data_IF_871860453822
#
_entry.id   IF_871860453822
#
_cell.length_a   1.000
_cell.length_b   1.000
_cell.length_c   1.000
_cell.angle_alpha   90.00
_cell.angle_beta   90.00
_cell.angle_gamma   90.00
#
_symmetry.space_group_name_H-M   'P 1'
#
loop_
_entity.id
_entity.type
_entity.pdbx_description
1 polymer ?
#
# COMPACT_ATOMS: atom_id res chain seq x y z
N UNK A 1 5.61 20.67 -0.23
CA UNK A 1 5.22 19.41 -1.63
C UNK A 1 3.08 20.04 -1.49
N UNK A 2 3.12 19.84 -2.99
CA UNK A 2 1.34 19.75 -3.45
C UNK A 2 0.80 18.60 -3.46
N UNK A 3 2.04 17.58 -3.98
CA UNK A 3 1.25 16.14 -4.11
C UNK A 3 1.33 14.96 -3.11
N UNK A 4 0.82 13.80 -3.32
CA UNK A 4 0.70 12.90 -2.39
C UNK A 4 1.35 11.92 -2.54
N UNK A 5 1.38 10.16 -1.53
CA UNK A 5 2.13 9.53 -1.68
C UNK A 5 1.18 8.67 -0.72
N UNK A 6 0.73 7.02 -1.02
CA UNK A 6 0.02 5.85 -0.38
C UNK A 6 1.39 5.62 0.58
N UNK A 7 0.87 6.03 1.99
CA UNK A 7 2.31 5.65 3.53
C UNK A 7 1.68 4.49 4.27
N UNK A 8 0.96 4.33 4.43
CA UNK A 8 0.01 3.56 5.61
C UNK A 8 -1.25 2.90 5.39
N UNK A 9 -1.26 1.57 5.11
CA UNK A 9 -2.21 0.54 5.83
C UNK A 9 -3.36 0.68 6.87
N UNK A 10 -4.41 0.71 7.24
CA UNK A 10 -5.08 0.61 8.23
C UNK A 10 -5.91 -0.59 8.02
N UNK A 11 -6.13 -1.65 8.98
CA UNK A 11 -7.14 -2.98 8.61
C UNK A 11 -8.11 -3.10 10.00
N UNK A 12 -8.95 -2.85 9.48
CA UNK A 12 -10.32 -2.56 11.03
C UNK A 12 -9.93 -1.63 12.22
N UNK A 13 -9.25 -0.65 11.33
CA UNK A 13 -8.98 0.26 12.27
C UNK A 13 -7.45 0.55 12.95
N UNK A 14 -6.77 -1.01 13.15
CA UNK A 14 -5.97 -1.11 13.28
C UNK A 14 -4.51 -0.79 12.33
N UNK A 15 -3.79 0.17 13.09
CA UNK A 15 -3.03 0.78 12.13
C UNK A 15 -1.86 -0.30 11.62
N UNK A 16 -1.05 -0.56 10.54
CA UNK A 16 -0.43 -1.87 10.45
C UNK A 16 1.21 -1.41 10.71
N UNK A 17 1.63 -0.19 10.24
CA UNK A 17 2.63 0.35 10.67
C UNK A 17 2.78 1.61 9.01
N UNK A 18 3.52 2.57 8.83
CA UNK A 18 4.22 3.00 7.92
C UNK A 18 5.15 2.27 6.81
N UNK A 19 4.64 2.24 5.85
CA UNK A 19 5.61 1.44 4.91
C UNK A 19 5.05 -0.43 4.93
N UNK A 20 4.40 -0.39 5.80
CA UNK A 20 4.19 -1.84 6.55
C UNK A 20 3.30 -2.61 4.87
N UNK A 21 3.81 -3.64 4.25
CA UNK A 21 2.91 -4.30 3.72
C UNK A 21 2.44 -3.31 2.00
N UNK A 22 3.20 -1.62 2.01
CA UNK A 22 2.84 -1.03 0.95
C UNK A 22 4.23 -1.44 0.44
N UNK A 23 4.30 -1.27 -1.02
CA UNK A 23 4.96 -1.01 -1.95
C UNK A 23 5.40 0.55 -2.89
N UNK A 24 6.06 1.47 -1.34
CA UNK A 24 6.32 2.60 -1.70
C UNK A 24 7.45 3.06 -2.80
N UNK A 25 7.36 4.05 -3.27
CA UNK A 25 8.54 4.76 -3.90
C UNK A 25 9.81 4.77 -2.68
N UNK A 26 11.11 5.33 -3.12
CA UNK A 26 12.52 5.07 -2.29
C UNK A 26 13.14 6.69 -2.33
N UNK A 27 12.88 7.04 -3.49
CA UNK A 27 13.56 8.25 -3.55
C UNK A 27 12.57 9.41 -3.18
N UNK A 28 13.03 9.70 -2.13
CA UNK A 28 12.50 11.14 -1.46
C UNK A 28 12.16 12.56 -2.11
N UNK A 29 12.89 12.46 -3.13
CA UNK A 29 11.92 13.79 -4.32
C UNK A 29 11.65 13.47 -4.66
N UNK A 30 11.12 12.54 -5.13
CA UNK A 30 10.04 12.13 -6.40
C UNK A 30 8.87 10.95 -5.89
N UNK A 31 8.91 10.82 -4.37
CA UNK A 31 7.71 9.85 -3.62
C UNK A 31 6.46 10.05 -4.14
N UNK A 32 6.09 11.46 -3.90
CA UNK A 32 5.14 12.17 -4.31
C UNK A 32 4.64 12.62 -5.63
N UNK A 33 5.89 12.64 -6.63
CA UNK A 33 5.26 12.59 -7.94
C UNK A 33 4.20 11.93 -8.34
N UNK A 34 3.06 12.62 -9.35
CA UNK A 34 2.40 11.92 -10.28
C UNK A 34 2.82 10.67 -11.27
N UNK A 35 2.48 9.55 -10.95
CA UNK A 35 2.85 8.70 -12.18
C UNK A 35 2.93 9.17 -13.59
N UNK A 36 4.01 9.05 -14.25
CA UNK A 36 3.94 9.34 -16.10
C UNK A 36 4.83 8.28 -16.27
N UNK A 37 5.00 8.18 -17.66
CA UNK A 37 3.60 8.08 -18.16
C UNK A 37 2.45 6.64 -17.90
N UNK A 38 1.16 7.50 -18.04
CA UNK A 38 0.20 6.73 -18.22
C UNK A 38 -0.11 5.18 -18.95
N UNK A 39 1.19 4.76 -19.55
CA UNK A 39 1.08 3.87 -19.99
C UNK A 39 2.10 3.02 -19.56
N UNK A 40 3.09 3.38 -18.63
CA UNK A 40 4.44 3.00 -17.91
C UNK A 40 3.58 1.49 -17.29
N UNK A 41 4.35 0.74 -16.43
CA UNK A 41 4.09 -0.55 -16.09
C UNK A 41 3.95 0.04 -14.30
N UNK A 42 4.57 1.24 -14.07
CA UNK A 42 4.10 1.93 -12.78
C UNK A 42 2.90 2.59 -12.79
N UNK A 43 1.73 2.37 -13.22
CA UNK A 43 0.24 2.84 -13.61
C UNK A 43 -0.20 1.78 -12.38
N UNK A 44 0.25 0.68 -12.45
CA UNK A 44 -0.05 -0.36 -11.54
C UNK A 44 -0.02 -0.49 -10.44
N UNK A 45 1.55 0.11 -9.77
CA UNK A 45 1.73 0.09 -7.87
C UNK A 45 2.36 0.86 -7.64
N UNK A 46 2.71 2.43 -8.67
CA UNK A 46 3.79 3.72 -8.12
C UNK A 46 5.21 2.94 -8.82
N UNK A 47 6.05 4.38 -8.40
CA UNK A 47 7.41 3.80 -8.67
C UNK A 47 7.97 2.62 -7.96
N UNK A 48 8.56 2.20 -7.94
CA UNK A 48 9.28 0.22 -7.50
C UNK A 48 7.98 -0.33 -6.92
N UNK A 49 6.87 0.19 -7.28
CA UNK A 49 5.33 -0.79 -6.35
C UNK A 49 5.19 -2.13 -7.63
N UNK A 50 6.01 -2.36 -8.90
CA UNK A 50 6.49 -3.04 -9.28
C UNK A 50 7.14 -4.28 -8.38
N UNK A 51 7.97 -3.63 -7.62
CA UNK A 51 8.62 -5.00 -7.03
C UNK A 51 7.54 -5.28 -5.42
N UNK A 52 7.84 -6.59 -5.11
CA UNK A 52 7.18 -7.19 -3.81
C UNK A 52 7.95 -6.36 -2.88
N UNK A 53 6.91 -6.33 -1.38
CA UNK A 53 7.70 -6.01 0.14
C UNK A 53 8.19 -7.29 0.41
N UNK A 54 9.07 -7.38 1.79
CA UNK A 54 8.60 -8.69 2.54
C UNK A 54 7.53 -8.74 3.27
N UNK A 55 6.57 -8.02 3.79
CA UNK A 55 5.54 -8.21 4.36
C UNK A 55 4.30 -7.96 3.84
N UNK A 56 3.04 -8.96 4.26
CA UNK A 56 2.01 -9.25 3.88
C UNK A 56 1.19 -9.17 5.04
N UNK A 57 0.16 -8.26 4.83
CA UNK A 57 -1.07 -8.17 5.83
C UNK A 57 -2.35 -8.67 5.83
N UNK A 58 -2.53 -9.59 6.87
CA UNK A 58 -3.55 -10.19 6.92
C UNK A 58 -4.93 -9.85 7.15
N UNK A 59 -5.74 -9.46 6.72
CA UNK A 59 -7.25 -9.50 6.31
C UNK A 59 -8.22 -10.56 6.21
N UNK A 60 -9.02 -10.35 7.11
CA UNK A 60 -10.43 -11.20 6.75
C UNK A 60 -11.24 -10.75 5.42
N UNK A 61 -12.20 -11.05 5.06
CA UNK A 61 -13.25 -10.99 3.81
C UNK A 61 -14.56 -10.20 5.03
N UNK A 62 -14.76 -8.77 4.32
CA UNK A 62 -15.74 -8.17 4.67
C UNK A 62 -14.90 -6.75 5.60
N UNK A 63 -13.86 -7.11 5.87
CA UNK A 63 -12.90 -6.26 6.61
C UNK A 63 -12.58 -4.61 5.92
N UNK A 64 -12.36 -4.01 7.03
CA UNK A 64 -12.41 -2.27 6.36
C UNK A 64 -11.02 -2.27 6.36
N UNK A 65 -10.49 -1.81 5.30
CA UNK A 65 -9.03 -1.27 5.06
C UNK A 65 -9.07 0.40 4.80
N UNK A 66 -8.09 0.74 5.24
CA UNK A 66 -8.19 2.59 4.87
C UNK A 66 -6.96 2.50 4.83
N UNK A 67 -6.31 3.57 3.53
CA UNK A 67 -5.55 3.94 3.28
C UNK A 67 -5.18 5.62 3.44
N UNK A 68 -3.92 5.89 3.73
CA UNK A 68 -3.41 6.70 4.43
C UNK A 68 -2.60 7.42 3.25
N UNK A 69 -3.21 8.96 2.72
CA UNK A 69 -2.22 9.79 1.68
C UNK A 69 -1.55 10.86 2.60
N UNK A 70 -0.35 10.67 2.67
CA UNK A 70 0.28 11.92 2.84
C UNK A 70 0.77 12.91 1.62
N UNK A 71 0.89 14.16 2.34
CA UNK A 71 2.12 15.28 1.37
C UNK A 71 3.06 14.88 1.83
N UNK A 72 3.84 14.99 3.26
CA UNK A 72 5.01 14.60 3.90
C UNK A 72 5.10 12.89 4.06
N UNK A 73 5.09 12.00 3.26
CA UNK A 73 5.54 10.91 3.46
C UNK A 73 6.00 10.10 4.87
N UNK A 74 6.82 10.91 5.51
CA UNK A 74 7.91 10.76 7.03
C UNK A 74 7.05 11.85 8.20
N UNK A 75 5.71 12.18 7.68
CA UNK A 75 4.95 12.71 8.52
C UNK A 75 5.37 14.35 9.28
N UNK A 76 6.37 14.82 8.61
CA UNK A 76 7.58 15.62 9.47
C UNK A 76 6.29 16.99 9.76
N UNK A 77 4.98 16.85 8.32
CA UNK A 77 3.81 18.60 8.49
C UNK A 77 2.76 17.82 8.25
N UNK A 78 1.51 17.91 8.87
CA UNK A 78 0.53 17.59 8.37
C UNK A 78 0.16 17.52 7.05
N UNK A 79 -0.79 16.77 6.49
CA UNK A 79 -1.12 16.73 5.15
C UNK A 79 -1.34 15.53 4.22
N UNK A 80 -2.38 15.64 3.32
CA UNK A 80 -2.70 14.63 2.52
C UNK A 80 -2.12 15.02 1.07
N UNK A 81 -2.55 15.96 0.47
CA UNK A 81 -2.85 16.74 -0.91
C UNK A 81 -3.12 17.52 -1.20
N UNK A 82 -2.76 18.81 -2.11
CA UNK A 82 -3.02 19.58 -2.00
C UNK A 82 -4.68 20.21 -2.18
N UNK A 83 -5.71 20.88 -1.67
CA UNK A 83 -7.01 20.87 -2.14
C UNK A 83 -7.45 21.03 -3.60
N UNK A 84 -6.52 21.49 -4.38
CA UNK A 84 -6.89 22.13 -5.90
C UNK A 84 -6.59 20.55 -6.49
N UNK A 85 -6.19 19.78 -6.09
CA UNK A 85 -5.84 18.12 -6.78
C UNK A 85 -7.29 17.86 -7.14
N UNK A 86 -8.47 18.41 -7.23
CA UNK A 86 -9.88 17.94 -7.25
C UNK A 86 -9.68 17.02 -8.35
N UNK A 87 -10.26 15.84 -8.12
CA UNK A 87 -10.52 14.57 -9.06
C UNK A 87 -11.23 13.60 -8.27
N UNK A 88 -11.13 12.35 -8.97
CA UNK A 88 -12.21 11.38 -8.00
C UNK A 88 -11.36 10.30 -7.58
N UNK A 89 -11.73 9.50 -6.64
CA UNK A 89 -10.30 8.06 -6.43
C UNK A 89 -11.32 6.75 -6.89
N UNK A 90 -10.50 5.96 -6.77
CA UNK A 90 -11.03 4.53 -7.20
C UNK A 90 -9.85 3.23 -6.01
N UNK A 91 -10.41 2.41 -5.82
CA UNK A 91 -9.53 0.65 -4.75
C UNK A 91 -9.87 -0.47 -6.06
N UNK A 92 -8.91 -0.62 -6.11
CA UNK A 92 -8.98 -2.00 -7.35
C UNK A 92 -8.29 -3.10 -6.99
N UNK A 93 -8.60 -4.30 -6.94
CA UNK A 93 -7.93 -5.58 -6.26
C UNK A 93 -7.46 -6.23 -7.80
N UNK A 94 -6.02 -7.01 -7.47
CA UNK A 94 -5.57 -8.23 -8.00
C UNK A 94 -5.43 -9.03 -7.28
N UNK A 95 -5.98 -10.39 -7.64
CA UNK A 95 -5.61 -11.62 -6.87
C UNK A 95 -4.75 -12.15 -7.48
N UNK A 96 -3.50 -12.69 -6.89
CA UNK A 96 -2.11 -13.37 -7.25
C UNK A 96 -2.37 -14.81 -6.40
N UNK A 97 -1.25 -15.67 -7.32
CA UNK A 97 -1.18 -17.00 -6.74
C UNK A 97 0.23 -16.98 -6.10
N UNK A 98 1.18 -15.98 -6.21
CA UNK A 98 2.88 -15.63 -5.30
C UNK A 98 2.69 -14.23 -5.49
N UNK A 99 2.97 -13.54 -4.37
CA UNK A 99 2.66 -12.36 -3.94
C UNK A 99 3.82 -11.60 -4.70
N UNK A 100 5.08 -12.73 -4.37
CA UNK A 100 6.67 -12.19 -4.71
C UNK A 100 7.56 -12.59 -5.98
N UNK A 101 6.44 -13.35 -7.20
CA UNK A 101 6.94 -13.39 -8.25
C UNK A 101 5.84 -13.07 -9.63
N UNK A 102 4.41 -12.74 -8.79
CA UNK A 102 3.87 -12.56 -9.82
C UNK A 102 3.52 -10.97 -9.69
N UNK A 103 3.52 -10.22 -11.26
CA UNK A 103 3.24 -9.02 -11.93
C UNK A 103 2.37 -8.22 -11.22
N UNK A 104 3.09 -7.18 -10.82
CA UNK A 104 1.46 -6.25 -10.25
C UNK A 104 1.03 -5.75 -11.70
N UNK A 105 1.43 -5.09 -13.12
CA UNK A 105 1.19 -4.89 -13.98
C UNK A 105 0.26 -6.06 -15.01
N UNK A 106 -0.33 -6.04 -15.98
CA UNK A 106 -0.97 -6.37 -16.86
C UNK A 106 -2.59 -6.96 -16.09
N UNK A 107 -2.78 -7.44 -16.78
CA UNK A 107 -4.78 -8.19 -16.73
C UNK A 107 -4.69 -8.63 -15.21
N UNK A 108 -6.34 -8.62 -14.62
CA UNK A 108 -6.33 -9.30 -13.67
C UNK A 108 -6.69 -8.45 -12.20
N UNK A 109 -6.80 -7.17 -12.77
CA UNK A 109 -7.89 -5.93 -11.67
C UNK A 109 -9.31 -5.98 -11.95
N UNK A 110 -9.38 -5.49 -11.08
CA UNK A 110 -10.83 -5.04 -10.76
C UNK A 110 -11.11 -4.21 -9.34
N UNK A 111 -12.24 -3.32 -10.10
CA UNK A 111 -12.36 -2.37 -9.28
C UNK A 111 -13.85 -2.99 -8.06
N UNK A 112 -13.17 -2.42 -6.81
CA UNK A 112 -14.03 -2.38 -5.64
C UNK A 112 -15.08 -1.44 -5.43
N UNK A 113 -14.35 -0.22 -5.43
CA UNK A 113 -14.87 1.39 -5.09
C UNK A 113 -14.91 2.51 -6.20
N UNK A 114 -15.26 3.23 -6.03
CA UNK A 114 -14.76 4.21 -6.83
C UNK A 114 -15.76 5.88 -5.85
N UNK A 115 -15.25 6.89 -6.04
CA UNK A 115 -15.54 8.12 -5.46
C UNK A 115 -15.03 9.29 -6.67
N UNK A 116 -16.37 9.81 -7.11
CA UNK A 116 -16.42 10.83 -8.12
C UNK A 116 -16.74 12.04 -7.89
N UNK A 117 -17.28 12.94 -8.97
CA UNK A 117 -18.18 14.58 -8.43
C UNK A 117 -19.15 13.85 -7.77
N UNK A 118 -19.74 14.43 -7.16
CA UNK A 118 -20.96 14.81 -6.63
C UNK A 118 -21.95 16.12 -6.34
N UNK A 119 -22.41 16.48 -7.57
CA UNK A 119 -23.38 17.30 -7.65
C UNK A 119 -24.12 18.22 -6.88
N UNK A 120 -24.68 17.38 -5.91
CA UNK A 120 -25.49 18.11 -4.83
C UNK A 120 -24.64 18.66 -3.77
N UNK A 121 -23.25 17.77 -3.84
CA UNK A 121 -22.55 18.29 -2.59
C UNK A 121 -21.33 19.85 -3.25
N UNK A 122 -21.56 19.32 -4.72
CA UNK A 122 -20.24 19.95 -5.25
C UNK A 122 -18.62 19.51 -4.82
N UNK A 123 -18.53 18.12 -4.35
CA UNK A 123 -17.86 17.89 -3.68
C UNK A 123 -16.97 16.57 -4.35
N UNK A 124 -15.34 16.49 -4.92
CA UNK A 124 -15.21 15.67 -5.45
C UNK A 124 -14.34 14.62 -4.48
N UNK A 125 -14.02 13.01 -4.86
CA UNK A 125 -13.36 12.57 -3.64
C UNK A 125 -11.91 13.19 -2.83
N UNK A 126 -11.52 13.91 -3.79
CA UNK A 126 -10.00 14.72 -2.94
C UNK A 126 -10.70 15.77 -1.99
N UNK A 127 -12.02 16.56 -1.91
CA UNK A 127 -12.17 17.18 -0.79
C UNK A 127 -12.43 16.15 0.30
N UNK A 128 -13.31 15.10 0.09
CA UNK A 128 -13.41 14.38 1.20
C UNK A 128 -11.98 13.17 1.87
N UNK A 129 -10.86 13.24 1.15
CA UNK A 129 -10.02 12.71 1.41
C UNK A 129 -9.27 13.50 2.17
N UNK A 130 -9.10 14.88 1.84
CA UNK A 130 -8.47 16.32 2.30
C UNK A 130 -9.26 16.47 3.83
N UNK A 131 -10.39 16.20 3.67
CA UNK A 131 -11.36 16.29 5.42
C UNK A 131 -11.33 15.14 5.66
N UNK A 132 -10.88 14.21 5.21
CA UNK A 132 -10.33 13.07 6.50
C UNK A 132 -9.42 12.75 6.57
N UNK A 133 -7.95 14.15 6.40
CA UNK A 133 -7.14 13.93 6.62
C UNK A 133 -6.00 12.46 6.01
N UNK A 134 -6.14 12.66 4.75
CA UNK A 134 -5.64 11.96 3.92
C UNK A 134 -6.29 9.98 4.10
N UNK A 135 -7.39 9.86 4.93
CA UNK A 135 -7.94 8.63 5.61
C UNK A 135 -9.03 8.55 4.24
N UNK A 136 -8.64 7.60 3.29
CA UNK A 136 -9.23 6.84 2.26
C UNK A 136 -10.14 5.47 2.69
N UNK A 137 -11.15 4.61 2.94
CA UNK A 137 -11.36 3.70 3.48
C UNK A 137 -12.53 3.19 2.76
N UNK A 138 -12.47 1.43 2.64
CA UNK A 138 -13.15 0.87 1.51
C UNK A 138 -13.57 -0.65 2.11
N UNK A 139 -14.26 -1.42 2.12
CA UNK A 139 -14.97 -2.95 2.73
C UNK A 139 -14.31 -3.46 1.70
N UNK A 140 -13.65 -4.86 2.12
CA UNK A 140 -13.24 -5.59 0.89
C UNK A 140 -14.50 -6.47 1.26
N UNK A 141 -14.97 -6.73 -0.74
CA UNK A 141 -16.19 -7.26 -0.66
C UNK A 141 -16.09 -8.67 0.12
N UNK A 142 -17.19 -9.50 0.89
CA UNK A 142 -17.25 -10.51 1.21
C UNK A 142 -17.44 -12.11 0.37
N UNK A 143 -17.62 -11.68 -0.70
CA UNK A 143 -17.50 -12.62 -1.80
C UNK A 143 -16.38 -12.64 -2.30
N UNK A 144 -15.10 -12.45 -1.61
CA UNK A 144 -13.79 -13.15 -2.06
C UNK A 144 -13.17 -14.14 -1.28
N UNK A 145 -12.41 -14.99 -2.51
CA UNK A 145 -11.77 -16.30 -1.83
C UNK A 145 -10.54 -15.84 -1.46
N UNK A 146 -9.84 -16.92 -0.34
CA UNK A 146 -8.64 -17.02 0.55
C UNK A 146 -7.67 -16.82 -0.87
N UNK A 147 -6.65 -16.11 0.04
CA UNK A 147 -5.35 -15.84 -0.85
C UNK A 147 -4.72 -14.74 -0.82
N UNK A 148 -3.44 -14.64 -1.88
CA UNK A 148 -2.73 -13.33 -1.99
C UNK A 148 -3.20 -12.25 -2.49
N UNK A 149 -3.74 -11.12 -2.53
CA UNK A 149 -4.24 -9.59 -3.32
C UNK A 149 -3.42 -8.86 -3.35
N UNK A 150 -3.27 -7.83 -4.31
CA UNK A 150 -2.79 -6.55 -4.72
C UNK A 150 -3.48 -5.97 -4.26
N UNK A 151 -3.81 -4.48 -3.21
CA UNK A 151 -4.57 -3.81 -3.77
C UNK A 151 -4.21 -2.42 -4.19
N UNK A 152 -4.86 -1.75 -4.67
CA UNK A 152 -4.56 -0.41 -5.14
C UNK A 152 -5.37 0.50 -4.88
N UNK A 153 -5.03 1.58 -4.32
CA UNK A 153 -5.63 3.00 -3.90
C UNK A 153 -5.44 3.62 -5.39
N UNK A 154 -6.37 4.61 -6.09
CA UNK A 154 -5.57 5.87 -6.56
C UNK A 154 -6.40 6.81 -6.40
N UNK A 155 -5.84 7.81 -6.65
CA UNK A 155 -6.61 9.41 -6.83
C UNK A 155 -5.78 9.90 -8.28
N UNK A 156 -7.42 10.55 -8.56
CA UNK A 156 -6.80 10.91 -10.12
C UNK A 156 -6.75 12.29 -10.12
N UNK A 157 -5.67 13.60 -10.10
CA UNK A 157 -5.88 14.92 -9.95
C UNK A 157 -6.27 15.53 -11.17
N UNK A 158 -7.28 16.20 -11.50
CA UNK A 158 -7.63 16.94 -13.10
C UNK A 158 -7.66 18.29 -12.74
N UNK A 159 -7.12 19.07 -11.83
CA UNK A 159 -6.31 20.61 -12.31
C UNK A 159 -5.89 20.68 -13.39
N UNK A 160 -4.67 20.09 -14.16
CA UNK A 160 -4.44 20.35 -15.11
C UNK A 160 -4.81 19.20 -16.40
N UNK A 161 -5.48 18.80 -16.21
CA UNK A 161 -6.27 17.65 -17.34
C UNK A 161 -6.67 18.10 -18.51
N UNK A 162 -7.78 19.15 -18.25
CA UNK A 162 -8.12 19.72 -19.95
C UNK A 162 -7.46 20.89 -20.28
N UNK A 163 -6.24 21.52 -19.66
CA UNK A 163 -6.27 22.92 -19.98
C UNK A 163 -4.82 22.54 -20.02
N UNK A 164 -3.99 21.65 -19.81
CA UNK A 164 -2.58 21.52 -19.91
C UNK A 164 -2.02 19.65 -20.74
N UNK A 165 -3.63 19.02 -20.90
CA UNK A 165 -3.47 17.59 -21.00
C UNK A 165 -2.41 16.89 -20.04
N UNK A 166 -2.40 17.13 -18.95
CA UNK A 166 -1.90 16.64 -17.83
C UNK A 166 -2.75 16.16 -16.50
N UNK A 167 -3.52 14.94 -17.16
CA UNK A 167 -4.24 14.07 -16.00
C UNK A 167 -2.77 13.48 -15.08
N UNK A 168 -2.74 13.71 -13.54
CA UNK A 168 -2.44 12.86 -12.90
C UNK A 168 -2.89 12.21 -11.72
N UNK A 169 -2.25 11.07 -12.02
CA UNK A 169 -1.94 9.65 -11.21
C UNK A 169 -1.29 9.86 -9.98
N UNK A 170 -2.06 9.55 -8.45
CA UNK A 170 -1.43 8.97 -7.33
C UNK A 170 -2.06 8.17 -6.70
N UNK A 171 -1.22 7.12 -6.61
CA UNK A 171 -1.20 5.38 -6.33
C UNK A 171 -0.12 4.68 -5.86
N UNK A 172 -0.59 3.44 -5.53
CA UNK A 172 0.17 2.70 -4.54
C UNK A 172 -0.41 1.46 -4.42
N UNK A 173 0.37 0.46 -3.95
CA UNK A 173 -0.14 -0.56 -3.82
C UNK A 173 0.07 -0.99 -1.91
N UNK A 174 -0.80 -2.16 -1.67
CA UNK A 174 -0.87 -2.69 -0.22
C UNK A 174 -0.77 -4.16 -0.98
N UNK A 175 -0.17 -5.49 0.01
CA UNK A 175 0.07 -6.28 -0.13
C UNK A 175 -1.02 -6.89 1.23
N UNK A 176 -1.91 -7.84 0.78
CA UNK A 176 -2.89 -8.20 1.82
C UNK A 176 -2.56 -9.82 1.64
N UNK A 177 -2.99 -11.09 2.60
CA UNK A 177 -3.75 -11.88 2.99
C UNK A 177 -5.03 -11.46 2.96
N UNK A 178 -6.21 -12.37 1.86
CA UNK A 178 -7.59 -12.49 2.43
C UNK A 178 -7.60 -13.72 3.09
N UNK A 179 -8.15 -13.47 4.38
CA UNK A 179 -8.64 -14.88 5.19
C UNK A 179 -10.00 -14.81 5.01
N UNK A 180 -10.28 -15.95 4.33
CA UNK A 180 -11.87 -16.16 3.60
C UNK A 180 -12.06 -17.70 3.51
N UNK A 181 -13.24 -17.60 4.04
CA UNK A 181 -14.39 -19.44 3.96
C UNK A 181 -14.68 -19.41 2.54
N UNK A 182 -14.75 -18.88 1.54
CA UNK A 182 -15.07 -19.07 0.44
C UNK A 182 -14.24 -19.91 -0.69
N UNK A 183 -14.59 -20.94 -1.26
CA UNK A 183 -14.14 -21.22 -2.00
C UNK A 183 -14.16 -21.27 -3.18
N UNK A 184 -13.56 -21.73 -4.51
CA UNK A 184 -13.85 -21.85 -5.40
C UNK A 184 -13.19 -20.64 -6.32
N UNK A 185 -13.23 -20.63 -7.38
CA UNK A 185 -11.74 -19.62 -8.14
C UNK A 185 -12.80 -18.22 -8.00
N UNK A 186 -11.79 -16.99 -8.28
CA UNK A 186 -12.49 -15.44 -8.19
C UNK A 186 -13.00 -15.63 -9.48
N UNK A 187 -14.26 -15.36 -10.02
CA UNK A 187 -14.50 -15.16 -11.70
C UNK A 187 -14.97 -13.51 -11.65
N UNK A 188 -14.12 -13.05 -12.35
CA UNK A 188 -14.46 -11.25 -12.91
C UNK A 188 -15.24 -11.27 -14.07
N UNK A 189 -16.53 -10.68 -14.19
CA UNK A 189 -16.58 -10.87 -15.81
C UNK A 189 -16.13 -9.97 -16.50
N UNK A 190 -15.76 -10.23 -17.46
CA UNK A 190 -14.80 -9.75 -18.69
C UNK A 190 -15.17 -8.33 -18.48
N UNK A 191 -16.37 -7.61 -18.37
CA UNK A 191 -16.79 -6.29 -18.01
C UNK A 191 -16.21 -5.09 -17.30
N UNK A 192 -16.09 -6.07 -16.56
CA UNK A 192 -15.31 -5.45 -14.99
C UNK A 192 -13.62 -5.83 -14.88
N UNK A 193 -13.07 -6.25 -15.69
CA UNK A 193 -11.73 -6.69 -15.73
C UNK A 193 -11.24 -5.57 -16.29
N UNK A 194 -10.06 -4.97 -15.81
CA UNK A 194 -9.23 -4.22 -16.05
C UNK A 194 -7.44 -4.65 -16.19
N UNK A 195 -7.14 -3.86 -17.51
CA UNK A 195 -5.49 -4.52 -17.50
C UNK A 195 -5.06 -2.94 -17.11
N UNK A 196 -3.42 -2.72 -16.23
CA UNK A 196 -3.17 -2.01 -16.07
C UNK A 196 -1.73 -1.94 -15.84
N UNK A 197 -1.20 -1.12 -16.75
CA UNK A 197 -1.48 -0.04 -17.82
C UNK A 197 -2.33 -0.53 -18.49
N UNK A 198 -3.48 0.37 -19.39
CA UNK A 198 -4.47 -0.37 -20.16
C UNK A 198 -5.80 0.18 -20.15
N UNK A 199 -6.02 0.02 -19.10
CA UNK A 199 -7.55 0.80 -18.94
C UNK A 199 -8.11 2.41 -19.12
N UNK A 200 -7.02 3.09 -19.20
CA UNK A 200 -6.98 4.47 -19.47
C UNK A 200 -6.05 4.41 -20.63
N UNK A 201 -6.87 5.58 -21.43
CA UNK A 201 -5.46 6.35 -22.37
C UNK A 201 -5.65 7.46 -22.61
N UNK A 202 -4.97 8.21 -23.15
CA UNK A 202 -5.02 10.06 -23.32
C UNK A 202 -6.12 10.99 -23.49
N UNK A 203 -6.88 9.91 -24.26
CA UNK A 203 -8.42 10.37 -24.89
C UNK A 203 -9.41 10.14 -23.71
N UNK A 204 -9.45 9.30 -22.91
CA UNK A 204 -10.44 8.91 -22.12
C UNK A 204 -10.99 10.06 -21.38
N UNK A 205 -12.08 9.67 -21.46
CA UNK A 205 -13.29 11.31 -21.33
C UNK A 205 -12.92 11.80 -20.12
N UNK A 206 -12.99 10.73 -18.70
CA UNK A 206 -12.41 11.44 -17.49
C UNK A 206 -11.24 11.66 -17.33
N UNK A 207 -9.74 11.93 -18.03
CA UNK A 207 -8.98 12.24 -17.71
C UNK A 207 -8.54 13.44 -18.74
N UNK A 208 -9.42 13.64 -19.51
CA UNK A 208 -9.21 15.05 -20.58
C UNK A 208 -10.99 16.00 -19.68
N UNK A 209 -11.50 16.00 -18.56
CA UNK A 209 -12.48 16.19 -17.98
C UNK A 209 -11.83 17.88 -17.55
N UNK A 210 -12.79 18.76 -17.97
CA UNK A 210 -12.83 20.09 -17.47
C UNK A 210 -13.47 20.48 -16.03
N UNK A 211 -13.09 20.60 -14.97
CA UNK A 211 -13.42 20.96 -13.65
C UNK A 211 -13.60 22.03 -13.51
N UNK A 212 -13.31 23.18 -13.93
CA UNK A 212 -13.74 24.61 -14.05
C UNK A 212 -14.61 25.26 -14.18
N UNK A 213 -15.47 24.44 -15.40
CA UNK A 213 -16.90 25.13 -16.02
C UNK A 213 -17.57 25.29 -15.19
N UNK A 214 -18.59 26.29 -15.05
CA UNK A 214 -19.72 26.78 -13.79
C UNK A 214 -20.85 25.72 -13.41
N UNK A 215 -20.98 25.21 -14.48
CA UNK A 215 -21.68 23.52 -14.34
C UNK A 215 -20.99 22.66 -14.83
N UNK A 216 -20.55 21.66 -13.65
CA UNK A 216 -20.28 20.15 -14.14
C UNK A 216 -21.17 19.36 -14.51
N UNK A 217 -20.94 18.49 -15.84
CA UNK A 217 -21.72 17.44 -16.40
C UNK A 217 -21.34 16.36 -15.01
N UNK A 218 -21.81 15.39 -15.28
CA UNK A 218 -22.08 14.07 -14.56
C UNK A 218 -20.20 13.28 -14.62
N UNK A 219 -19.66 13.18 -14.02
CA UNK A 219 -18.30 13.05 -14.25
C UNK A 219 -17.91 11.42 -15.18
N UNK A 220 -17.63 11.24 -16.01
CA UNK A 220 -16.98 10.09 -16.69
C UNK A 220 -16.06 9.57 -16.16
N UNK A 221 -16.58 8.74 -14.96
CA UNK A 221 -15.60 7.63 -13.93
C UNK A 221 -14.47 6.98 -14.83
N UNK A 222 -13.08 6.67 -14.76
CA UNK A 222 -12.59 5.88 -15.93
C UNK A 222 -12.68 4.52 -15.30
N UNK A 223 -12.47 3.95 -16.52
CA UNK A 223 -11.65 2.21 -16.20
C UNK A 223 -13.29 1.86 -15.66
N UNK A 224 -13.61 -0.07 -15.29
CA UNK A 224 -14.51 -0.73 -15.19
C UNK A 224 -15.57 -0.27 -13.88
N UNK A 225 -16.85 -0.33 -14.37
CA UNK A 225 -17.75 -0.55 -13.25
C UNK A 225 -17.38 -1.54 -12.17
N UNK A 226 -17.56 -1.35 -10.88
CA UNK A 226 -17.46 -1.87 -9.47
C UNK A 226 -17.92 -3.12 -9.69
N UNK A 227 -17.40 -4.01 -9.02
CA UNK A 227 -17.23 -5.34 -9.16
C UNK A 227 -18.00 -5.90 -7.69
N UNK A 228 -18.62 -6.45 -6.83
CA UNK A 228 -18.31 -6.93 -5.84
C UNK A 228 -18.83 -8.13 -5.64
N UNK A 229 -17.96 -9.69 -5.66
CA UNK A 229 -18.21 -10.57 -6.07
C UNK A 229 -19.28 -11.30 -4.56
N UNK A 230 -19.97 -12.01 -5.65
CA UNK A 230 -21.28 -12.35 -4.45
C UNK A 230 -20.76 -12.86 -3.56
N UNK A 231 -20.99 -13.01 -2.69
CA UNK A 231 -21.18 -13.95 -0.74
C UNK A 231 -21.47 -15.64 -1.33
N UNK A 232 -22.35 -15.56 -2.34
CA UNK A 232 -23.11 -16.95 -1.94
C UNK A 232 -23.19 -17.80 -3.33
N UNK A 233 -22.47 -19.13 -3.32
CA UNK A 233 -21.57 -19.62 -4.80
C UNK A 233 -21.46 -20.88 -4.34
N UNK A 234 -21.53 -22.07 -3.08
CA UNK A 234 -20.70 -23.05 -2.87
C UNK A 234 -22.10 -24.06 -3.41
N UNK A 235 -21.72 -24.06 -4.24
CA UNK A 235 -21.78 -25.43 -5.33
C UNK A 235 -21.41 -26.67 -4.60
N UNK A 236 -22.47 -27.58 -3.73
CA UNK A 236 -21.82 -28.76 -2.67
C UNK A 236 -20.96 -29.41 -3.45
N UNK A 237 -20.48 -29.43 -4.42
CA UNK A 237 -19.24 -30.66 -4.75
C UNK A 237 -17.88 -30.23 -5.00
N UNK A 238 -17.47 -29.00 -4.21
CA UNK A 238 -15.84 -29.17 -3.95
C UNK A 238 -15.19 -29.54 -2.78
N UNK A 239 -14.21 -30.91 -2.79
CA UNK A 239 -13.90 -31.20 -1.93
C UNK A 239 -13.66 -31.14 -0.33
N UNK A 240 -14.70 -31.50 0.30
CA UNK A 240 -14.55 -30.77 1.64
C UNK A 240 -13.36 -31.32 2.13
N UNK A 241 -12.68 -32.12 1.84
CA UNK A 241 -10.86 -32.44 2.64
C UNK A 241 -9.81 -31.50 2.26
N UNK A 242 -9.95 -30.18 0.78
CA UNK A 242 -8.98 -29.30 0.84
C UNK A 242 -8.85 -28.36 2.05
N UNK A 243 -7.98 -28.19 2.72
CA UNK A 243 -7.63 -27.43 4.37
C UNK A 243 -7.80 -26.06 3.60
N UNK A 244 -7.97 -25.13 4.51
CA UNK A 244 -8.29 -23.52 4.27
C UNK A 244 -7.35 -23.07 3.66
N UNK A 245 -7.10 -22.74 2.61
CA UNK A 245 -5.84 -21.76 2.15
C UNK A 245 -5.32 -20.78 3.57
N UNK A 246 -3.99 -20.82 3.99
CA UNK A 246 -3.42 -19.84 4.93
C UNK A 246 -2.47 -19.39 4.39
N UNK A 247 -2.15 -18.00 5.06
CA UNK A 247 -1.23 -17.56 4.69
C UNK A 247 0.03 -18.25 5.68
N UNK A 248 1.42 -18.52 3.97
CA UNK A 248 2.54 -19.10 4.79
C UNK A 248 3.45 -17.98 4.90
N UNK A 249 3.28 -17.23 3.71
CA UNK A 249 4.56 -16.15 3.35
C UNK A 249 3.87 -14.34 3.98
N UNK A 250 5.20 -14.03 3.42
CA UNK A 250 5.56 -12.31 4.01
C UNK A 250 5.28 -12.12 5.12
N UNK A 251 5.09 -13.59 6.27
CA UNK A 251 4.74 -13.06 7.95
C UNK A 251 5.36 -12.56 8.71
N UNK A 252 4.96 -11.01 9.31
CA UNK A 252 5.86 -10.56 9.99
C UNK A 252 6.61 -11.48 11.31
N UNK A 253 7.78 -11.58 11.40
CA UNK A 253 8.55 -13.22 12.06
C UNK A 253 8.28 -12.41 13.51
N UNK A 254 7.94 -13.76 14.36
CA UNK A 254 7.05 -13.77 16.10
C UNK A 254 8.13 -13.43 17.31
N UNK A 255 9.65 -13.29 16.55
CA UNK A 255 10.94 -12.09 17.52
C UNK A 255 10.37 -11.17 17.05
N UNK A 256 10.01 -10.46 15.55
CA UNK A 256 10.07 -9.08 15.75
C UNK A 256 9.98 -8.38 17.16
N UNK A 257 11.42 -7.69 17.42
CA UNK A 257 11.22 -6.52 18.41
C UNK A 257 10.87 -5.29 17.52
N UNK A 258 11.26 -4.82 16.96
CA UNK A 258 10.65 -3.78 16.29
C UNK A 258 10.72 -3.61 14.97
N UNK A 259 9.54 -3.20 14.23
CA UNK A 259 9.53 -3.41 12.82
C UNK A 259 9.74 -1.20 12.54
N UNK A 260 10.03 -1.29 10.83
CA UNK A 260 10.18 -0.21 10.48
C UNK A 260 9.50 -1.03 9.01
N UNK A 261 8.73 0.14 8.21
CA UNK A 261 8.17 -0.67 7.24
C UNK A 261 8.58 -2.04 6.93
N UNK A 262 8.91 -2.70 6.09
CA UNK A 262 8.79 -4.44 6.01
C UNK A 262 10.17 -4.54 6.23
N UNK A 263 11.22 -3.91 6.91
CA UNK A 263 11.94 -4.60 7.70
C UNK A 263 11.29 -4.42 9.53
N UNK A 264 12.60 -5.42 9.74
CA UNK A 264 12.38 -6.43 11.24
C UNK A 264 14.20 -6.04 12.26
N UNK A 265 14.07 -5.80 13.42
CA UNK A 265 15.13 -5.92 14.04
C UNK A 265 14.87 -7.20 14.92
N UNK A 266 15.54 -8.16 14.91
CA UNK A 266 15.69 -9.50 15.04
C UNK A 266 16.96 -9.62 16.89
N UNK A 267 16.42 -9.90 17.69
CA UNK A 267 17.30 -10.43 19.29
C UNK A 267 18.59 -10.98 18.56
N UNK A 268 19.63 -9.86 19.40
CA UNK A 268 21.04 -10.00 19.25
C UNK A 268 21.31 -11.53 19.23
N UNK A 269 22.44 -12.65 19.75
CA UNK A 269 22.42 -13.59 20.16
C UNK A 269 23.55 -13.12 21.61
N UNK A 270 23.00 -13.85 22.45
CA UNK A 270 23.32 -13.55 23.81
C UNK A 270 24.74 -14.00 24.16
N UNK A 271 25.68 -13.19 24.80
CA UNK A 271 27.51 -12.78 25.21
C UNK A 271 27.90 -13.10 26.26
N UNK A 272 28.74 -13.35 26.66
CA UNK A 272 29.49 -13.65 27.80
C UNK A 272 31.11 -13.27 27.69
N UNK A 273 31.38 -13.31 26.87
CA UNK A 273 32.77 -12.78 26.64
C UNK A 273 32.96 -11.91 25.53
N UNK A 274 34.48 -10.99 25.31
CA UNK A 274 34.44 -9.54 24.81
C UNK A 274 34.22 -9.80 23.28
N UNK A 275 34.75 -11.15 22.96
CA UNK A 275 34.74 -11.20 21.39
C UNK A 275 33.32 -11.55 20.76
N UNK A 276 32.77 -12.16 21.62
CA UNK A 276 30.79 -12.38 21.33
C UNK A 276 30.51 -11.28 21.64
N UNK A 277 30.43 -10.12 22.55
CA UNK A 277 30.22 -8.65 22.78
C UNK A 277 30.60 -7.73 21.23
N UNK A 278 31.27 -7.90 21.13
CA UNK A 278 32.16 -6.89 19.37
C UNK A 278 31.25 -7.47 18.60
N UNK A 279 31.49 -9.23 18.48
CA UNK A 279 30.36 -9.86 17.30
C UNK A 279 28.86 -9.19 17.38
N UNK A 280 28.50 -8.91 18.42
CA UNK A 280 27.14 -9.08 18.75
C UNK A 280 26.80 -6.96 18.57
N UNK A 281 27.42 -6.44 18.76
CA UNK A 281 27.66 -5.03 18.45
C UNK A 281 27.94 -4.81 16.63
N UNK A 282 28.51 -5.28 16.50
CA UNK A 282 28.56 -5.41 14.68
C UNK A 282 26.94 -6.19 13.98
N UNK A 283 26.77 -7.34 14.32
CA UNK A 283 25.61 -7.89 14.13
C UNK A 283 24.32 -6.85 14.37
N UNK A 284 24.68 -5.98 15.62
CA UNK A 284 23.33 -5.42 15.56
C UNK A 284 22.98 -3.90 14.48
N UNK A 285 24.35 -3.36 14.57
CA UNK A 285 24.34 -2.09 13.59
C UNK A 285 24.82 -2.63 11.88
N UNK A 286 24.56 -3.70 11.71
CA UNK A 286 24.72 -4.50 10.55
C UNK A 286 22.75 -4.78 10.23
N UNK A 287 22.19 -4.87 11.38
CA UNK A 287 20.65 -5.03 11.00
C UNK A 287 20.18 -3.33 11.56
N UNK A 288 20.78 -2.71 11.94
CA UNK A 288 20.84 -1.03 11.80
C UNK A 288 20.70 -0.04 10.41
N UNK A 289 21.81 -1.07 9.71
CA UNK A 289 22.17 -0.68 8.10
C UNK A 289 21.04 -0.92 7.58
N UNK A 290 20.74 -2.42 7.50
CA UNK A 290 19.33 -2.89 6.32
C UNK A 290 18.34 -1.89 6.54
N UNK A 291 18.05 -1.66 7.98
CA UNK A 291 16.76 -0.98 8.26
C UNK A 291 16.70 0.35 7.43
N UNK A 292 17.87 1.20 7.33
CA UNK A 292 17.69 2.32 6.49
C UNK A 292 17.42 2.52 5.08
N UNK A 293 18.30 1.16 4.64
CA UNK A 293 18.52 1.11 3.55
C UNK A 293 17.29 0.25 3.01
N UNK A 294 16.50 0.04 3.31
CA UNK A 294 15.20 -0.57 3.23
C UNK A 294 13.76 0.06 3.26
N UNK A 295 14.15 1.16 4.22
CA UNK A 295 13.13 2.26 4.46
C UNK A 295 12.72 3.14 3.61
N UNK A 296 11.23 3.09 3.03
CA UNK A 296 10.89 3.95 2.37
C UNK A 296 11.10 5.55 2.73
N UNK A 297 10.78 6.70 2.03
CA UNK A 297 10.74 8.08 2.66
C UNK A 297 9.76 8.60 3.70
N UNK A 298 9.28 7.51 4.49
CA UNK A 298 8.84 7.93 6.00
C UNK A 298 9.35 8.03 7.27
N UNK A 299 10.75 8.42 7.24
CA UNK A 299 10.92 8.99 8.24
C UNK A 299 12.14 7.61 8.54
N UNK A 300 12.65 7.81 9.54
CA UNK A 300 13.86 6.80 10.23
C UNK A 300 13.53 6.37 12.03
N UNK A 301 12.63 7.31 12.32
CA UNK A 301 12.42 6.82 14.02
C UNK A 301 12.85 5.21 14.40
N UNK A 302 12.25 4.24 14.32
CA UNK A 302 12.55 2.80 14.30
C UNK A 302 13.96 2.30 13.90
N UNK A 303 14.29 3.15 13.28
CA UNK A 303 16.17 2.77 12.60
C UNK A 303 16.66 3.62 13.84
N UNK A 304 16.39 4.36 14.10
CA UNK A 304 16.98 5.47 14.82
C UNK A 304 17.27 4.40 16.65
N UNK A 305 15.58 4.62 16.83
CA UNK A 305 15.58 3.49 18.11
C UNK A 305 16.37 2.24 18.18
N UNK A 306 16.95 1.35 17.02
CA UNK A 306 17.28 0.46 17.13
C UNK A 306 19.07 0.48 16.99
N UNK A 307 19.74 1.76 16.29
CA UNK A 307 20.84 2.24 16.15
C UNK A 307 21.03 2.45 17.80
N UNK A 308 20.81 3.65 18.39
CA UNK A 308 20.54 3.41 20.19
C UNK A 308 20.54 2.35 20.91
N UNK A 309 20.01 1.14 20.64
CA UNK A 309 20.12 -0.08 21.40
C UNK A 309 21.49 -0.40 21.08
N UNK A 310 21.90 -0.49 19.52
CA UNK A 310 23.59 -1.06 19.55
C UNK A 310 24.38 0.36 20.20
N UNK A 311 24.27 1.33 20.29
CA UNK A 311 25.22 1.78 20.99
C UNK A 311 25.04 1.74 21.86
N UNK A 312 24.08 1.73 23.27
CA UNK A 312 24.20 0.93 24.35
C UNK A 312 25.32 -0.16 24.49
N UNK A 313 24.52 -1.60 23.61
CA UNK A 313 25.63 -2.35 23.62
C UNK A 313 27.09 -2.28 23.36
N UNK A 314 27.67 -0.97 22.75
CA UNK A 314 28.43 -0.82 22.16
C UNK A 314 29.58 -0.14 23.09
N UNK A 315 29.05 0.89 24.02
CA UNK A 315 29.23 1.10 24.98
C UNK A 315 29.83 0.26 26.75
N UNK A 316 28.69 -1.13 26.66
CA UNK A 316 29.06 -2.14 27.34
C UNK A 316 30.16 -2.80 27.21
N UNK A 317 30.41 -2.88 26.13
CA UNK A 317 31.65 -3.56 25.57
C UNK A 317 33.21 -3.16 25.35
N UNK A 318 32.79 -1.37 25.64
CA UNK A 318 34.00 -0.53 25.44
C UNK A 318 34.28 -0.77 27.45
N UNK A 319 33.30 -0.74 28.57
CA UNK A 319 33.12 -1.18 29.46
C UNK A 319 33.82 -2.23 30.27
N UNK A 320 33.98 -3.14 29.66
CA UNK A 320 34.65 -4.48 29.87
C UNK A 320 33.07 -5.42 30.59
N UNK A 321 32.30 -4.46 30.30
CA UNK A 321 30.56 -5.63 30.38
C UNK A 321 30.16 -6.46 29.61
N UNK A 322 30.57 -7.50 29.30
CA UNK A 322 30.65 -8.81 28.97
C UNK A 322 29.26 -9.68 28.25
N UNK A 323 28.66 -9.08 29.17
CA UNK A 323 27.25 -10.28 29.52
C UNK A 323 26.19 -9.27 28.92
N UNK A 324 25.54 -9.80 27.99
CA UNK A 324 24.15 -9.04 27.54
C UNK A 324 23.29 -10.20 26.50
N UNK A 325 22.48 -9.54 25.53
CA UNK A 325 22.43 -8.38 25.37
C UNK A 325 21.86 -7.85 26.50
N UNK A 326 21.89 -5.93 26.65
CA UNK A 326 21.03 -5.79 27.64
C UNK A 326 19.48 -5.28 28.04
#
# INVERSE_FOLDING_TARGET
SAHTTFTTLFIDKKNQGDGTCVRMPYDDKTATNPVKPITSSDMACGRNGGDPVPFICSAKKGSLLTFEFRLWPDAQQPGSIDPGHLGPCAVYLKKVDNMFSDSAAGGGWFKIWEDGYDSKTQKWCVDRLVKNNGLLSVRLPRGLPAGYYIVRPEILALHWAAHRDDPQFYLGCAQIFVDSDVRGPLEIPRRQQATIPGYVNAKTPGLTFDIYQDKLPPYPMPGPKVYIPPAKGNKPNQDLNAGRLVQTDGLIPKDCLIKKANWCGRPVEPYSSARMCWRAVNDCYAQSKKCRESSPPIGLTNCDRWSDHCGKMDALCEQEKYKGPP
#
